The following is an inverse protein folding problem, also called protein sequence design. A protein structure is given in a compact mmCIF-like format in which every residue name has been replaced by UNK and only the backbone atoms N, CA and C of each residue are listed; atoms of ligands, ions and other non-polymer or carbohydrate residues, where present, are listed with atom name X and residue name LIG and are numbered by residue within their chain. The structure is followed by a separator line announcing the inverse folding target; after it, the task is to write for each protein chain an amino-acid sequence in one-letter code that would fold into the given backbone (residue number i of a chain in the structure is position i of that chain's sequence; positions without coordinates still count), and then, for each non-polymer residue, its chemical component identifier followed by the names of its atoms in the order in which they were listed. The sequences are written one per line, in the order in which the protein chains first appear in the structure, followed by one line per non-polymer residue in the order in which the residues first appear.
data_IF_344670162055
#
_entry.id   IF_344670162055
#
_cell.length_a   1.000
_cell.length_b   1.000
_cell.length_c   1.000
_cell.angle_alpha   90.00
_cell.angle_beta   90.00
_cell.angle_gamma   90.00
#
_symmetry.space_group_name_H-M   'P 1'
#
loop_
_entity.id
_entity.type
_entity.pdbx_description
1 polymer ?
#
# COMPACT_ATOMS: atom_id res chain seq x y z
N UNK A 1 -21.10 0.00 25.10
CA UNK A 1 -21.04 -0.50 24.11
C UNK A 1 -19.94 -0.76 23.10
N UNK A 2 -19.21 0.83 22.64
CA UNK A 2 -17.83 0.53 21.99
C UNK A 2 -16.70 0.06 22.38
N UNK A 3 -16.63 0.27 23.97
CA UNK A 3 -15.13 0.02 24.26
C UNK A 3 -14.91 -1.95 24.25
N UNK A 4 -16.18 -2.48 24.81
CA UNK A 4 -16.59 -4.25 24.39
C UNK A 4 -16.01 -4.49 23.09
N UNK A 5 -16.44 -4.01 21.61
CA UNK A 5 -15.68 -3.71 20.46
C UNK A 5 -14.24 -4.01 20.19
N UNK A 6 -14.00 -2.71 20.73
CA UNK A 6 -12.49 -2.02 20.69
C UNK A 6 -11.79 -3.54 21.19
N UNK A 7 -11.67 -3.83 22.59
CA UNK A 7 -11.35 -4.82 23.17
C UNK A 7 -11.28 -6.11 22.63
N UNK A 8 -12.35 -7.08 21.73
CA UNK A 8 -12.75 -7.96 21.70
C UNK A 8 -11.67 -7.67 19.53
N UNK A 9 -11.41 -6.63 19.22
CA UNK A 9 -10.91 -6.16 18.42
C UNK A 9 -9.37 -6.25 18.39
N UNK A 10 -9.43 -5.94 19.55
CA UNK A 10 -7.49 -5.77 19.92
C UNK A 10 -7.16 -7.30 20.36
N UNK A 11 -7.75 -8.12 21.09
CA UNK A 11 -7.53 -9.73 21.32
C UNK A 11 -7.26 -10.32 20.07
N UNK A 12 -8.42 -10.19 18.90
CA UNK A 12 -8.13 -10.95 17.79
C UNK A 12 -6.75 -10.24 17.04
N UNK A 13 -6.73 -9.48 17.09
CA UNK A 13 -4.98 -8.51 16.55
C UNK A 13 -4.02 -9.07 16.86
N UNK A 14 -4.12 -9.28 18.63
CA UNK A 14 -2.88 -9.91 19.34
C UNK A 14 -2.79 -11.14 18.44
N UNK A 15 -3.76 -11.91 18.80
CA UNK A 15 -4.02 -13.57 18.36
C UNK A 15 -3.01 -13.78 17.04
N UNK A 16 -4.00 -12.90 15.66
CA UNK A 16 -3.09 -12.47 14.55
C UNK A 16 -2.05 -12.37 14.33
N UNK A 17 -1.30 -11.15 14.90
CA UNK A 17 0.18 -11.03 15.41
C UNK A 17 1.29 -12.16 15.81
N UNK A 18 0.80 -12.95 16.85
CA UNK A 18 1.86 -14.13 17.38
C UNK A 18 1.91 -14.96 16.55
N UNK A 19 0.99 -15.34 15.88
CA UNK A 19 0.91 -16.05 14.61
C UNK A 19 1.95 -16.07 13.53
N UNK A 20 1.64 -14.43 13.11
CA UNK A 20 2.46 -13.55 12.28
C UNK A 20 3.69 -14.05 12.47
N UNK A 21 4.21 -14.10 13.93
CA UNK A 21 5.68 -14.13 14.04
C UNK A 21 6.40 -15.13 14.52
N UNK A 22 5.49 -16.54 14.91
CA UNK A 22 5.87 -17.32 14.63
C UNK A 22 6.13 -17.97 13.48
N UNK A 23 5.42 -17.68 12.37
CA UNK A 23 5.57 -17.86 10.87
C UNK A 23 6.92 -16.93 10.53
N UNK A 24 7.09 -15.81 10.65
CA UNK A 24 8.23 -14.96 10.59
C UNK A 24 9.43 -14.94 10.75
N UNK A 25 8.96 -16.26 12.32
CA UNK A 25 10.91 -16.42 12.98
C UNK A 25 11.25 -17.82 12.40
N UNK A 26 9.96 -18.87 11.78
CA UNK A 26 10.52 -19.74 11.33
C UNK A 26 11.41 -20.17 9.98
N UNK A 27 10.21 -19.12 9.08
CA UNK A 27 11.01 -19.15 7.84
C UNK A 27 11.30 -17.54 7.18
N UNK A 28 13.23 -17.80 7.47
CA UNK A 28 13.92 -16.53 7.23
C UNK A 28 13.72 -16.30 5.31
N UNK A 29 13.10 -16.71 4.80
CA UNK A 29 12.83 -15.88 3.22
C UNK A 29 12.86 -14.27 3.02
N UNK A 30 12.91 -14.07 2.19
CA UNK A 30 12.49 -12.95 1.69
C UNK A 30 11.37 -12.64 0.82
N UNK A 31 10.37 -11.96 1.29
CA UNK A 31 9.10 -11.97 0.66
C UNK A 31 7.74 -12.17 1.49
N UNK A 32 8.17 -11.87 3.03
CA UNK A 32 6.82 -11.80 3.73
C UNK A 32 5.75 -12.81 3.07
N UNK A 33 4.85 -12.62 2.88
CA UNK A 33 3.18 -13.11 2.80
C UNK A 33 3.95 -14.10 1.29
N UNK A 34 4.04 -13.78 0.37
CA UNK A 34 4.24 -14.30 -0.98
C UNK A 34 5.18 -15.67 -0.51
N UNK A 35 6.30 -15.59 0.36
CA UNK A 35 7.02 -16.26 0.62
C UNK A 35 6.75 -17.64 1.27
N UNK A 36 5.73 -17.26 2.28
CA UNK A 36 5.26 -18.36 3.16
C UNK A 36 4.34 -19.07 1.70
N UNK A 37 3.43 -18.63 0.98
CA UNK A 37 2.95 -19.57 -0.11
C UNK A 37 3.52 -20.13 -0.76
N UNK A 38 4.66 -19.96 -1.38
CA UNK A 38 5.25 -20.79 -2.18
C UNK A 38 6.24 -21.65 -0.95
N UNK A 39 6.26 -21.33 -0.20
CA UNK A 39 6.65 -22.89 0.75
C UNK A 39 5.74 -23.79 0.76
N UNK A 40 4.72 -23.31 0.63
CA UNK A 40 3.60 -24.28 0.39
C UNK A 40 3.41 -25.26 -0.86
N UNK A 41 4.44 -24.84 -1.72
CA UNK A 41 4.51 -25.04 -3.40
C UNK A 41 2.46 -24.80 -3.84
N UNK A 42 2.21 -23.56 -3.51
CA UNK A 42 0.63 -23.07 -4.38
C UNK A 42 1.02 -21.70 -5.21
N UNK A 43 1.98 -21.86 -6.31
CA UNK A 43 2.50 -20.90 -6.76
C UNK A 43 1.56 -20.09 -7.53
N UNK A 44 0.23 -20.64 -7.93
CA UNK A 44 -0.63 -19.13 -8.93
C UNK A 44 -1.51 -19.45 -7.47
N UNK A 45 -1.82 -19.69 -6.17
CA UNK A 45 -2.55 -19.24 -4.93
C UNK A 45 -1.70 -17.77 -4.40
N UNK A 46 -0.77 -17.92 -4.49
CA UNK A 46 0.45 -16.82 -4.13
C UNK A 46 0.95 -15.47 -5.21
N UNK A 47 0.61 -15.87 -6.45
CA UNK A 47 0.42 -15.01 -7.56
C UNK A 47 -0.92 -14.10 -7.99
N UNK A 48 -1.85 -14.90 -7.23
CA UNK A 48 -3.37 -14.19 -7.22
C UNK A 48 -3.73 -13.17 -5.91
N UNK A 49 -2.77 -13.69 -4.73
CA UNK A 49 -2.24 -13.02 -3.57
C UNK A 49 -1.96 -11.83 -3.85
N UNK A 50 -0.62 -11.90 -4.30
CA UNK A 50 0.66 -10.78 -4.87
C UNK A 50 -0.24 -9.59 -5.48
N UNK A 51 -1.23 -10.05 -6.48
CA UNK A 51 -1.43 -9.20 -7.51
C UNK A 51 -2.89 -8.55 -7.03
N UNK A 52 -3.76 -9.17 -6.33
CA UNK A 52 -4.57 -8.49 -5.09
C UNK A 52 -4.08 -7.38 -4.44
N UNK A 53 -3.23 -7.51 -3.67
CA UNK A 53 -2.27 -7.07 -2.99
C UNK A 53 -1.90 -5.50 -3.42
N UNK A 54 -1.11 -6.01 -4.37
CA UNK A 54 -0.75 -4.41 -5.32
C UNK A 54 -1.25 -3.71 -5.50
N UNK A 55 -2.52 -4.57 -6.11
CA UNK A 55 -3.60 -3.35 -7.95
C UNK A 55 -4.68 -3.08 -6.49
N UNK A 56 -5.38 -3.65 -5.80
CA UNK A 56 -6.38 -3.52 -4.63
C UNK A 56 -6.01 -2.66 -3.79
N UNK A 57 -5.07 -3.93 -2.33
CA UNK A 57 -5.47 -3.26 -1.26
C UNK A 57 -4.47 -2.17 -1.32
N UNK A 58 -3.22 -1.70 -1.78
CA UNK A 58 -2.45 -0.34 -1.46
C UNK A 58 -3.06 0.98 -1.81
N UNK A 59 -3.98 0.75 -3.07
CA UNK A 59 -4.84 1.76 -3.80
C UNK A 59 -5.69 2.42 -2.79
N UNK A 60 -6.35 1.20 -2.11
CA UNK A 60 -7.41 1.41 -1.66
C UNK A 60 -7.31 2.22 0.08
N UNK A 61 -5.83 1.62 0.83
CA UNK A 61 -5.57 1.94 1.94
C UNK A 61 -5.53 3.62 1.52
N UNK A 62 -4.38 3.70 0.74
CA UNK A 62 -4.55 5.92 0.56
C UNK A 62 -6.02 5.88 0.15
N UNK A 63 -6.68 5.81 -0.41
CA UNK A 63 -8.07 6.09 -0.74
C UNK A 63 -8.40 6.38 0.73
N UNK A 64 -8.59 5.43 1.19
CA UNK A 64 -9.52 5.66 2.80
C UNK A 64 -8.88 6.72 3.67
N UNK A 65 -7.26 6.79 3.63
CA UNK A 65 -6.98 7.85 4.32
C UNK A 65 -6.80 8.78 3.90
N UNK A 66 -7.11 9.03 2.47
CA UNK A 66 -7.36 10.55 1.78
C UNK A 66 -8.78 11.29 2.10
N UNK A 67 -9.45 10.41 1.67
CA UNK A 67 -10.91 10.39 1.91
C UNK A 67 -11.39 11.21 3.74
N UNK A 68 -10.49 10.36 4.37
CA UNK A 68 -10.97 10.41 5.77
C UNK A 68 -10.14 12.11 6.09
N UNK A 69 -9.03 12.47 5.59
CA UNK A 69 -8.45 13.44 5.82
C UNK A 69 -9.21 14.57 5.64
N UNK A 70 -9.91 14.90 4.23
CA UNK A 70 -10.50 15.88 3.45
C UNK A 70 -11.72 15.79 4.27
N UNK A 71 -12.26 15.16 5.21
CA UNK A 71 -14.11 15.37 5.81
C UNK A 71 -12.68 16.27 7.21
N UNK A 72 -11.72 15.40 7.67
CA UNK A 72 -11.24 16.23 9.28
C UNK A 72 -11.02 17.74 8.62
N UNK A 73 -10.80 18.16 7.45
CA UNK A 73 -10.39 19.33 6.91
C UNK A 73 -11.33 20.39 7.21
N UNK A 74 -12.48 19.63 6.24
CA UNK A 74 -13.65 20.64 6.09
C UNK A 74 -14.06 20.99 7.96
N UNK A 75 -14.25 19.99 8.36
CA UNK A 75 -14.76 20.15 9.82
C UNK A 75 -13.33 20.97 11.07
N UNK A 76 -12.37 21.29 10.54
CA UNK A 76 -11.63 21.57 11.28
C UNK A 76 -11.47 23.17 10.46
N UNK A 77 -11.68 23.52 9.09
CA UNK A 77 -12.51 25.23 8.82
C UNK A 77 -13.16 25.90 8.71
N UNK A 78 -14.52 24.81 9.46
CA UNK A 78 -15.36 25.20 9.51
C UNK A 78 -16.54 26.04 8.82
N UNK A 79 -16.04 25.42 7.53
CA UNK A 79 -16.72 25.72 6.26
C UNK A 79 -17.95 25.23 6.43
N UNK A 80 -19.16 26.21 6.61
CA UNK A 80 -20.83 25.96 6.71
C UNK A 80 -20.83 26.88 5.37
N UNK A 81 -20.87 25.51 4.55
CA UNK A 81 -21.55 25.82 3.07
C UNK A 81 -23.04 25.71 3.39
N UNK A 82 -24.10 26.78 3.12
CA UNK A 82 -25.37 27.10 3.36
C UNK A 82 -26.37 26.18 2.38
N UNK A 83 -25.41 25.31 1.52
CA UNK A 83 -26.07 24.57 0.91
C UNK A 83 -25.71 22.94 1.43
N UNK A 84 -26.35 21.88 1.85
CA UNK A 84 -26.15 20.89 2.40
C UNK A 84 -25.26 19.90 0.90
N UNK A 85 -26.68 19.99 0.13
CA UNK A 85 -25.60 19.43 -1.45
C UNK A 85 -24.74 19.52 -1.97
N UNK A 86 -24.37 21.02 -2.26
CA UNK A 86 -22.87 21.35 -2.39
C UNK A 86 -21.80 20.84 -1.37
N UNK A 87 -21.91 20.92 -0.26
CA UNK A 87 -21.22 20.51 0.82
C UNK A 87 -20.64 19.18 0.56
N UNK A 88 -21.19 17.92 0.35
CA UNK A 88 -21.07 17.04 -0.09
C UNK A 88 -20.70 15.95 -1.44
N UNK A 89 -20.75 17.15 -2.48
CA UNK A 89 -20.37 17.21 -3.71
C UNK A 89 -18.70 17.72 -3.43
N UNK A 90 -18.52 18.80 -2.76
CA UNK A 90 -17.25 19.47 -2.65
C UNK A 90 -16.37 18.35 -1.65
N UNK A 91 -16.86 18.06 -0.80
CA UNK A 91 -15.89 16.81 -0.28
C UNK A 91 -15.53 15.46 -0.92
N UNK A 92 -16.46 15.25 -1.59
CA UNK A 92 -16.07 14.07 -2.16
C UNK A 92 -15.34 14.17 -3.22
N UNK A 93 -15.49 15.45 -4.38
CA UNK A 93 -14.62 15.86 -4.94
C UNK A 93 -12.88 16.16 -4.28
N UNK A 94 -13.50 17.18 -3.60
CA UNK A 94 -11.61 17.47 -2.65
C UNK A 94 -11.15 15.80 -2.24
N UNK A 95 -11.80 15.06 -1.76
CA UNK A 95 -11.31 13.37 -1.53
C UNK A 95 -10.76 12.63 -2.97
N UNK A 96 -11.61 13.20 -4.50
CA UNK A 96 -11.16 12.35 -5.29
C UNK A 96 -9.82 13.22 -5.94
N UNK A 97 -9.95 14.31 -5.66
CA UNK A 97 -8.50 15.48 -6.81
C UNK A 97 -7.59 14.65 -5.95
N UNK A 98 -7.49 14.91 -4.66
CA UNK A 98 -6.39 14.03 -3.59
C UNK A 98 -5.87 12.24 -4.05
N UNK A 99 -6.85 11.77 -3.83
CA UNK A 99 -6.43 10.44 -4.70
C UNK A 99 -6.09 10.32 -6.05
N UNK A 100 -6.50 11.00 -6.70
CA UNK A 100 -5.66 11.36 -8.00
C UNK A 100 -4.61 11.94 -8.28
N UNK A 101 -4.26 12.82 -7.34
CA UNK A 101 -2.80 13.74 -7.34
C UNK A 101 -1.99 12.45 -6.88
N UNK A 102 -2.15 11.63 -5.45
CA UNK A 102 -1.53 11.11 -4.83
C UNK A 102 -1.20 10.04 -5.96
N UNK A 103 -1.98 8.78 -6.27
CA UNK A 103 -2.05 8.27 -7.79
C UNK A 103 -1.19 8.18 -8.96
N UNK A 104 -1.47 9.78 -9.51
CA UNK A 104 -0.51 9.97 -10.08
C UNK A 104 1.12 10.45 -9.91
N UNK A 105 1.48 11.02 -8.48
CA UNK A 105 2.63 11.32 -7.97
C UNK A 105 2.88 9.43 -7.42
N UNK A 106 2.80 8.55 -7.42
CA UNK A 106 3.50 7.25 -6.89
C UNK A 106 3.60 6.60 -8.75
N UNK A 107 2.61 6.90 -9.49
CA UNK A 107 2.90 6.25 -11.29
C UNK A 107 3.91 6.88 -11.59
N UNK A 108 4.36 8.42 -11.17
CA UNK A 108 4.97 8.84 -11.97
C UNK A 108 6.36 8.66 -11.24
N UNK A 109 6.93 8.72 -9.57
CA UNK A 109 7.61 8.37 -9.14
C UNK A 109 8.33 6.63 -9.18
N UNK A 110 7.46 5.98 -9.47
CA UNK A 110 7.64 4.20 -9.67
C UNK A 110 7.88 4.02 -10.98
N UNK A 111 7.61 5.06 -12.02
CA UNK A 111 8.23 4.58 -13.25
C UNK A 111 9.82 5.61 -13.04
N UNK A 112 10.33 6.64 -12.82
CA UNK A 112 10.96 6.95 -12.48
C UNK A 112 11.85 6.02 -11.72
N UNK A 113 11.41 5.12 -10.77
CA UNK A 113 12.28 4.51 -10.01
C UNK A 113 12.86 3.11 -10.70
N UNK A 114 12.05 2.80 -11.69
CA UNK A 114 11.86 1.41 -12.40
C UNK A 114 12.83 1.87 -13.55
N UNK A 115 12.84 3.04 -14.37
CA UNK A 115 13.89 3.33 -14.61
C UNK A 115 14.74 3.83 -14.23
N UNK A 116 15.36 4.73 -13.37
CA UNK A 116 16.82 4.38 -12.25
C UNK A 116 17.19 3.21 -12.26
N UNK A 117 16.34 2.28 -11.65
CA UNK A 117 16.73 0.78 -11.60
C UNK A 117 17.91 0.10 -12.85
N UNK A 118 17.00 0.25 -13.94
CA UNK A 118 17.57 -0.75 -14.99
C UNK A 118 18.99 0.23 -15.29
N UNK A 119 19.14 1.58 -15.47
CA UNK A 119 20.01 1.87 -16.10
C UNK A 119 21.51 1.32 -14.93
N UNK A 120 21.37 1.07 -13.51
CA UNK A 120 21.87 1.23 -12.79
C UNK A 120 22.57 -0.63 -12.93
N UNK A 121 21.56 -1.06 -13.14
CA UNK A 121 22.05 -2.97 -13.22
C UNK A 121 22.68 -2.84 -14.79
N UNK A 122 22.75 -1.93 -15.82
CA UNK A 122 22.83 -1.98 -17.20
C UNK A 122 24.18 -1.23 -17.02
N UNK A 123 24.46 -0.60 -16.13
CA UNK A 123 25.87 0.40 -16.33
C UNK A 123 26.88 -1.12 -15.57
N UNK A 124 26.30 -1.13 -14.19
CA UNK A 124 27.03 -3.00 -14.03
C UNK A 124 27.58 -3.85 -14.37
N UNK A 125 26.67 -4.04 -15.36
CA UNK A 125 26.69 -5.07 -16.29
C UNK A 125 27.76 -4.81 -17.46
N UNK A 126 27.82 -4.06 -17.84
CA UNK A 126 28.87 -3.31 -19.33
C UNK A 126 30.13 -2.87 -18.23
N UNK A 127 29.83 -2.41 -17.35
CA UNK A 127 31.60 -2.45 -16.80
C UNK A 127 32.13 -3.53 -16.13
N UNK A 128 31.65 -4.70 -15.77
CA UNK A 128 31.78 -6.09 -15.53
C UNK A 128 32.86 -6.68 -16.73
N UNK A 129 31.76 -6.62 -17.98
CA UNK A 129 32.11 -6.97 -19.15
C UNK A 129 33.14 -6.35 -19.51
N UNK A 130 33.74 -5.42 -19.37
CA UNK A 130 34.91 -4.40 -19.95
C UNK A 130 36.06 -4.69 -18.88
N UNK A 131 35.94 -5.59 -17.64
CA UNK A 131 36.97 -5.67 -17.23
C UNK A 131 37.40 -7.43 -17.16
N UNK A 132 36.72 -8.19 -17.84
CA UNK A 132 37.11 -9.56 -17.58
C UNK A 132 37.34 -9.38 -19.37
N UNK A 133 37.57 -8.18 -20.07
CA UNK A 133 38.45 -8.22 -21.84
C UNK A 133 39.38 -7.56 -21.61
N UNK A 134 39.96 -7.23 -20.23
CA UNK A 134 41.44 -6.99 -20.23
C UNK A 134 42.49 -8.07 -19.18
#
# INVERSE_FOLDING_TARGET
MSLVVWALAALISIFGALCYVELGTSIRASGADFAYLCYLKWYPLAFGFMCVGCVVLFPVAIAVQAQTFSEYLIQGFRIEICDPTAAFFAKKLLGFALICKFHTFFSCDFGKRQHSTIYTEFHRNYVLFSMDIV
#
